data_IF_973993827605
#
_entry.id   IF_973993827605
#
_cell.length_a   1.000
_cell.length_b   1.000
_cell.length_c   1.000
_cell.angle_alpha   90.00
_cell.angle_beta   90.00
_cell.angle_gamma   90.00
#
_symmetry.space_group_name_H-M   'P 1'
#
loop_
_entity.id
_entity.type
_entity.pdbx_description
1 polymer ?
#
# COMPACT_ATOMS: atom_id res chain seq x y z
N UNK A 1 -0.06 -2.44 -14.85
CA UNK A 1 1.78 -2.85 -14.14
C UNK A 1 2.98 -2.64 -15.25
N UNK A 2 3.00 -0.90 -15.21
CA UNK A 2 3.65 -0.48 -16.49
C UNK A 2 4.85 0.50 -15.98
N UNK A 3 6.26 0.16 -15.65
CA UNK A 3 6.93 1.10 -15.36
C UNK A 3 6.92 2.33 -16.50
N UNK A 4 7.57 3.65 -15.99
CA UNK A 4 7.81 4.84 -16.83
C UNK A 4 9.06 4.67 -17.75
N UNK A 5 10.03 3.68 -17.47
CA UNK A 5 11.23 3.08 -18.68
C UNK A 5 10.64 2.54 -19.70
N UNK A 6 9.48 1.87 -19.65
CA UNK A 6 9.15 1.26 -21.05
C UNK A 6 8.14 1.67 -21.58
N UNK A 7 6.83 2.79 -20.92
CA UNK A 7 6.32 2.88 -21.96
C UNK A 7 5.89 4.75 -21.51
N UNK A 8 5.50 5.55 -22.34
CA UNK A 8 5.14 7.16 -21.83
C UNK A 8 3.96 6.74 -21.09
N UNK A 9 2.65 5.71 -21.23
CA UNK A 9 1.34 5.42 -20.55
C UNK A 9 2.20 4.14 -19.91
N UNK A 10 1.88 4.63 -18.42
CA UNK A 10 2.77 4.17 -17.10
C UNK A 10 2.14 4.53 -15.72
N UNK A 11 2.79 3.31 -15.12
CA UNK A 11 2.06 3.37 -13.61
C UNK A 11 2.47 5.17 -12.36
N UNK A 12 2.93 5.88 -13.18
CA UNK A 12 3.53 7.01 -12.23
C UNK A 12 2.59 7.83 -11.81
N UNK A 13 1.60 8.17 -12.46
CA UNK A 13 0.36 8.52 -11.68
C UNK A 13 -0.66 7.79 -10.40
N UNK A 14 -0.72 6.78 -11.00
CA UNK A 14 -1.35 6.18 -10.17
C UNK A 14 -0.63 5.63 -8.75
N UNK A 15 0.64 5.57 -9.19
CA UNK A 15 1.33 5.32 -7.64
C UNK A 15 1.36 6.53 -7.10
N UNK A 16 1.40 7.93 -7.62
CA UNK A 16 1.19 8.96 -6.13
C UNK A 16 -0.18 8.90 -6.25
N UNK A 17 -1.03 8.79 -6.40
CA UNK A 17 -2.60 8.55 -5.81
C UNK A 17 -2.42 7.57 -4.75
N UNK A 18 -2.09 6.19 -5.09
CA UNK A 18 -1.59 4.89 -4.16
C UNK A 18 -1.10 5.30 -2.84
N UNK A 19 0.00 6.17 -3.32
CA UNK A 19 0.56 6.51 -1.78
C UNK A 19 -0.15 7.11 -0.61
N UNK A 20 -0.94 8.08 -1.22
CA UNK A 20 -2.14 9.06 -0.83
C UNK A 20 -2.99 8.29 0.04
N UNK A 21 -3.46 7.14 -0.77
CA UNK A 21 -4.13 5.73 -0.20
C UNK A 21 -3.73 5.15 1.08
N UNK A 22 -2.41 4.95 0.94
CA UNK A 22 -1.52 4.13 1.59
C UNK A 22 -1.47 4.66 2.88
N UNK A 23 -1.27 5.93 2.98
CA UNK A 23 -0.63 6.97 4.31
C UNK A 23 -2.03 7.23 4.54
N UNK A 24 -3.31 7.46 3.98
CA UNK A 24 -5.00 7.88 4.55
C UNK A 24 -4.97 7.03 4.95
N UNK A 25 -5.13 5.91 4.70
CA UNK A 25 -5.68 4.35 5.64
C UNK A 25 -4.63 3.92 6.75
N UNK A 26 -3.36 3.89 6.80
CA UNK A 26 -2.58 4.19 8.04
C UNK A 26 -2.73 4.83 8.99
N UNK A 27 -2.82 6.58 8.65
CA UNK A 27 -3.63 7.20 9.72
C UNK A 27 -5.22 7.02 9.92
N UNK A 28 -5.85 6.68 9.58
CA UNK A 28 -7.11 6.54 9.50
C UNK A 28 -7.32 4.79 10.63
N UNK A 29 -6.46 3.98 10.41
CA UNK A 29 -6.46 2.55 11.34
C UNK A 29 -5.96 3.34 12.47
N UNK A 30 -4.93 3.80 12.94
CA UNK A 30 -4.14 4.44 14.11
C UNK A 30 -5.04 5.16 14.78
N UNK A 31 -5.58 6.20 14.46
CA UNK A 31 -6.44 7.32 14.56
C UNK A 31 -8.08 6.29 15.56
N UNK A 32 -8.39 5.42 14.53
CA UNK A 32 -9.38 4.70 15.34
C UNK A 32 -9.09 4.02 16.17
N UNK A 33 -7.70 3.52 16.74
CA UNK A 33 -7.22 2.91 17.85
C UNK A 33 -6.88 3.67 18.84
N UNK A 34 -6.12 5.12 18.93
CA UNK A 34 -5.92 5.99 19.52
C UNK A 34 -5.79 7.56 18.87
N UNK A 35 -7.38 7.76 19.57
CA UNK A 35 -7.52 9.47 18.60
C UNK A 35 -6.65 10.68 19.35
N UNK A 36 -6.05 9.80 20.86
CA UNK A 36 -5.00 10.93 21.14
C UNK A 36 -3.35 10.71 20.87
N UNK A 37 -3.60 9.93 19.55
CA UNK A 37 -1.94 9.60 19.10
C UNK A 37 -0.90 11.33 19.23
N UNK A 38 0.29 11.68 19.11
CA UNK A 38 0.82 12.31 19.01
C UNK A 38 1.08 12.60 17.56
N UNK A 39 0.83 13.59 17.15
CA UNK A 39 1.59 14.03 15.73
C UNK A 39 2.66 13.29 15.01
N UNK A 40 3.64 13.72 16.31
CA UNK A 40 4.95 12.78 16.18
C UNK A 40 5.27 11.14 15.69
N UNK A 41 4.44 10.65 16.60
CA UNK A 41 4.21 9.28 16.24
C UNK A 41 3.16 8.74 15.09
N UNK A 42 2.35 9.57 14.73
CA UNK A 42 1.18 9.34 13.53
C UNK A 42 2.20 9.45 12.80
N UNK A 43 2.96 10.60 12.46
CA UNK A 43 3.84 10.80 11.14
C UNK A 43 4.92 9.78 11.05
N UNK A 44 5.87 8.97 12.32
CA UNK A 44 6.43 8.00 11.98
C UNK A 44 5.77 6.77 11.31
N UNK A 45 4.62 6.32 11.74
CA UNK A 45 3.92 5.51 11.83
C UNK A 45 3.63 5.29 10.09
N UNK A 46 3.22 6.04 9.64
CA UNK A 46 3.06 6.78 8.14
C UNK A 46 4.26 6.23 7.45
N UNK A 47 5.17 7.12 7.87
CA UNK A 47 6.90 7.06 7.52
C UNK A 47 6.97 5.84 7.23
N UNK A 48 6.92 4.38 8.39
CA UNK A 48 7.68 3.33 8.31
C UNK A 48 6.94 2.77 7.42
N UNK A 49 5.04 3.08 6.96
CA UNK A 49 4.90 1.98 5.69
C UNK A 49 5.31 2.56 4.52
N UNK A 50 5.55 3.78 4.50
CA UNK A 50 5.85 4.58 3.16
C UNK A 50 7.41 4.17 2.79
N UNK A 51 8.43 3.97 3.32
CA UNK A 51 9.20 3.13 3.40
C UNK A 51 9.53 2.29 2.14
N UNK A 52 10.47 2.88 1.38
CA UNK A 52 10.53 2.21 0.19
C UNK A 52 11.38 0.70 -0.07
N UNK A 53 12.61 0.52 1.07
CA UNK A 53 13.30 -0.67 0.88
C UNK A 53 12.71 -1.38 1.67
N UNK A 54 12.07 -1.18 3.22
CA UNK A 54 12.05 -1.95 4.39
C UNK A 54 10.42 -2.49 4.49
N UNK A 55 9.49 -1.71 3.52
CA UNK A 55 8.11 -1.76 3.11
C UNK A 55 7.52 -1.89 2.56
N UNK A 56 7.42 -1.27 1.69
CA UNK A 56 6.84 -0.64 0.61
C UNK A 56 6.85 -2.23 -0.76
N UNK A 57 8.19 -1.82 -1.05
CA UNK A 57 8.95 -2.89 -1.93
C UNK A 57 8.94 -4.65 -1.36
N UNK A 58 8.74 -4.58 -0.13
CA UNK A 58 8.97 -6.27 0.61
C UNK A 58 7.47 -6.41 0.16
N UNK A 59 6.40 -5.93 0.77
CA UNK A 59 4.46 -5.64 0.59
C UNK A 59 4.60 -6.28 -1.40
N UNK A 60 5.25 -5.46 -1.63
CA UNK A 60 5.04 -5.53 -3.33
C UNK A 60 6.21 -6.90 -4.19
N UNK A 61 7.25 -7.47 -3.46
CA UNK A 61 8.18 -8.70 -3.20
C UNK A 61 7.04 -9.72 -3.25
N UNK A 62 6.61 -9.52 -1.76
CA UNK A 62 5.80 -10.79 -1.31
C UNK A 62 4.26 -10.98 -2.42
N UNK A 63 3.67 -10.07 -3.14
CA UNK A 63 3.00 -10.32 -4.01
C UNK A 63 3.34 -10.40 -5.38
N UNK A 64 4.71 -10.73 -5.07
CA UNK A 64 5.01 -11.39 -6.77
C UNK A 64 5.32 -9.79 -7.73
N UNK A 65 5.17 -8.47 -7.62
CA UNK A 65 5.23 -7.72 -8.54
C UNK A 65 6.15 -7.64 -9.44
N UNK A 66 7.78 -7.96 -8.69
CA UNK A 66 8.89 -8.25 -9.87
C UNK A 66 8.96 -8.91 -10.81
N UNK A 67 7.72 -9.49 -11.01
CA UNK A 67 7.39 -10.75 -12.30
C UNK A 67 6.57 -9.99 -13.11
N UNK A 68 5.91 -9.25 -12.57
CA UNK A 68 4.74 -8.91 -13.79
C UNK A 68 4.85 -7.51 -14.21
N UNK A 69 5.71 -6.56 -13.53
CA UNK A 69 6.01 -5.20 -13.94
C UNK A 69 6.69 -5.38 -15.10
N UNK A 70 6.41 -4.45 -16.04
CA UNK A 70 6.55 -4.19 -17.26
C UNK A 70 7.92 -2.97 -17.34
N UNK A 71 9.14 -3.40 -17.73
CA UNK A 71 10.32 -2.48 -17.67
C UNK A 71 10.98 -2.29 -18.84
N UNK A 72 11.72 -1.87 -19.14
CA UNK A 72 12.63 -1.80 -20.73
C UNK A 72 13.93 -2.62 -20.47
N UNK A 73 14.62 -2.80 -21.25
CA UNK A 73 15.95 -3.81 -21.43
C UNK A 73 16.98 -2.95 -20.27
N UNK A 74 17.15 -2.12 -19.87
CA UNK A 74 17.99 -1.38 -19.21
C UNK A 74 17.73 -0.96 -17.52
N UNK A 75 16.38 -1.50 -17.54
CA UNK A 75 15.67 -1.40 -16.03
C UNK A 75 15.54 -2.61 -15.54
N UNK A 76 15.84 -2.57 -13.92
CA UNK A 76 15.62 -3.58 -13.21
C UNK A 76 14.45 -4.19 -12.50
N UNK A 77 13.55 -4.98 -13.15
CA UNK A 77 12.28 -5.11 -12.31
C UNK A 77 11.99 -5.96 -10.55
N UNK A 78 13.56 -6.22 -10.38
CA UNK A 78 13.38 -6.50 -8.60
C UNK A 78 13.99 -5.01 -8.00
N UNK A 79 14.53 -3.83 -8.48
CA UNK A 79 14.90 -2.76 -7.90
C UNK A 79 13.48 -1.89 -7.02
N UNK A 80 13.90 -2.08 -5.80
CA UNK A 80 13.03 -1.95 -5.23
C UNK A 80 12.07 -0.32 -5.11
N UNK A 81 12.55 0.50 -5.75
CA UNK A 81 11.72 1.53 -6.25
C UNK A 81 11.04 1.34 -7.73
N UNK A 82 11.19 -0.10 -8.14
CA UNK A 82 10.14 -0.36 -9.25
C UNK A 82 9.18 -0.96 -8.68
N UNK A 83 9.41 -2.05 -7.52
CA UNK A 83 8.69 -2.92 -6.90
C UNK A 83 7.80 -1.69 -6.30
N UNK A 84 7.84 -0.90 -5.44
CA UNK A 84 7.36 -0.15 -4.45
C UNK A 84 6.27 0.84 -5.27
N UNK A 85 6.99 0.98 -6.26
CA UNK A 85 6.00 2.32 -7.28
C UNK A 85 5.18 1.05 -7.77
N UNK A 86 5.12 -0.10 -8.56
CA UNK A 86 4.52 -0.92 -8.76
C UNK A 86 3.07 -1.14 -7.86
N UNK A 87 3.60 -1.54 -6.63
CA UNK A 87 2.36 -1.72 -5.32
C UNK A 87 2.09 -0.44 -4.94
N UNK A 88 2.21 0.97 -4.93
CA UNK A 88 1.28 2.22 -4.97
C UNK A 88 0.24 1.99 -6.05
N UNK A 89 1.13 2.17 -7.31
CA UNK A 89 -0.05 1.97 -8.52
C UNK A 89 -1.37 0.71 -8.10
N UNK A 90 -1.06 -0.38 -7.78
CA UNK A 90 -2.16 -1.13 -7.29
C UNK A 90 -3.37 -0.46 -6.82
N UNK A 91 -2.91 0.05 -5.51
CA UNK A 91 -4.00 0.59 -5.08
C UNK A 91 -4.59 1.95 -5.47
N UNK A 92 -3.66 2.64 -5.97
CA UNK A 92 -3.85 3.76 -7.06
C UNK A 92 -5.30 3.12 -7.73
N UNK A 93 -5.05 2.33 -8.87
CA UNK A 93 -5.87 1.39 -9.74
C UNK A 93 -6.80 0.87 -9.13
N UNK A 94 -7.30 0.57 -8.10
CA UNK A 94 -8.13 -0.08 -7.09
C UNK A 94 -9.03 1.42 -6.58
N UNK A 95 -8.48 2.24 -6.35
CA UNK A 95 -8.89 3.35 -6.07
C UNK A 95 -9.70 3.85 -7.19
N UNK A 96 -9.36 4.40 -8.33
CA UNK A 96 -10.11 4.49 -9.29
C UNK A 96 -11.36 3.53 -10.10
N UNK A 97 -10.84 2.13 -10.00
CA UNK A 97 -11.77 1.52 -10.23
C UNK A 97 -13.15 1.35 -9.82
N UNK A 98 -12.83 1.35 -8.67
CA UNK A 98 -13.91 1.20 -7.40
C UNK A 98 -14.37 2.96 -7.18
N UNK A 99 -14.15 3.57 -7.40
CA UNK A 99 -14.27 5.21 -7.01
C UNK A 99 -14.41 5.66 -5.75
N UNK A 100 -13.62 4.89 -4.79
CA UNK A 100 -13.33 4.33 -3.29
C UNK A 100 -12.30 4.40 -2.89
N UNK A 101 -11.33 5.47 -2.33
CA UNK A 101 -10.16 5.30 -1.73
C UNK A 101 -10.25 4.36 -0.17
N UNK A 102 -11.15 3.92 0.29
CA UNK A 102 -11.47 3.78 1.48
C UNK A 102 -11.44 1.98 1.16
N UNK A 103 -12.48 1.80 -0.17
CA UNK A 103 -11.98 0.07 -0.48
C UNK A 103 -10.76 -0.08 -0.73
N UNK A 104 -10.01 0.72 -1.24
CA UNK A 104 -8.40 0.36 -1.71
C UNK A 104 -7.74 0.23 -0.76
N UNK A 105 -8.23 1.06 0.34
CA UNK A 105 -7.35 1.64 1.30
C UNK A 105 -7.83 -0.13 2.40
N UNK A 106 -8.45 -0.13 2.57
CA UNK A 106 -8.71 -1.67 3.35
C UNK A 106 -8.02 -2.74 2.73
N UNK A 107 -8.05 -3.05 1.39
CA UNK A 107 -7.54 -4.18 0.38
C UNK A 107 -6.03 -3.88 0.89
N UNK A 108 -5.59 -2.82 1.08
CA UNK A 108 -4.00 -2.35 1.37
C UNK A 108 -3.88 -2.97 2.86
N UNK A 109 -4.50 -2.60 4.02
CA UNK A 109 -4.58 -2.75 5.03
C UNK A 109 -4.33 -4.69 5.15
N UNK A 110 -4.96 -5.33 4.62
CA UNK A 110 -5.44 -6.43 4.88
C UNK A 110 -3.61 -7.17 3.76
N UNK A 111 -3.33 -6.90 2.73
CA UNK A 111 -1.92 -7.38 2.09
C UNK A 111 -1.00 -6.67 3.35
N UNK A 112 -1.18 -5.59 3.75
CA UNK A 112 0.16 -5.48 4.84
C UNK A 112 -0.03 -5.72 5.80
N UNK A 113 -1.01 -6.20 6.99
CA UNK A 113 -0.87 -6.75 7.94
C UNK A 113 -1.47 -8.06 7.72
N UNK A 114 -1.64 -8.78 6.81
CA UNK A 114 -2.50 -10.64 6.97
C UNK A 114 -0.87 -10.99 6.90
N UNK A 115 -0.11 -10.70 6.05
CA UNK A 115 1.61 -11.71 6.11
C UNK A 115 2.00 -11.24 7.58
N UNK A 116 2.03 -10.77 7.97
CA UNK A 116 2.15 -10.36 9.55
C UNK A 116 1.43 -11.44 10.57
N UNK A 117 0.23 -11.92 10.43
CA UNK A 117 -0.91 -12.89 10.84
C UNK A 117 -1.14 -14.01 10.57
N UNK A 118 0.13 -14.66 10.26
CA UNK A 118 -0.47 -16.30 10.78
C UNK A 118 -0.34 -16.69 12.30
N UNK A 119 -0.38 -15.39 13.72
CA UNK A 119 -0.35 -15.83 14.81
C UNK A 119 -1.95 -14.66 15.94
N UNK A 120 -2.18 -14.23 15.07
CA UNK A 120 -3.75 -13.60 15.67
C UNK A 120 -4.90 -13.38 15.19
N UNK A 121 -5.19 -13.87 14.19
CA UNK A 121 -6.52 -13.03 13.66
C UNK A 121 -7.53 -14.16 14.56
N UNK A 122 -7.70 -13.38 15.35
CA UNK A 122 -8.59 -14.03 16.64
C UNK A 122 -9.67 -12.21 17.23
N UNK A 123 -9.17 -11.22 16.90
CA UNK A 123 -10.18 -10.21 17.58
C UNK A 123 -10.61 -9.04 16.97
N UNK A 124 -10.12 -9.14 15.48
CA UNK A 124 -10.71 -7.74 14.34
C UNK A 124 -12.19 -8.27 13.78
N UNK A 125 -12.74 -9.61 13.95
CA UNK A 125 -14.23 -9.76 13.69
C UNK A 125 -15.08 -8.81 14.86
N UNK A 126 -14.71 -8.23 15.75
CA UNK A 126 -15.70 -7.69 17.23
C UNK A 126 -16.05 -6.25 16.68
N UNK A 127 -15.50 -5.44 16.14
CA UNK A 127 -15.35 -3.92 16.07
C UNK A 127 -16.15 -3.64 14.63
N UNK A 128 -16.77 -3.94 13.64
CA UNK A 128 -17.11 -4.18 12.38
C UNK A 128 -19.07 -4.48 12.86
N UNK A 129 -19.01 -4.82 13.80
CA UNK A 129 -20.80 -5.34 13.81
C UNK A 129 -21.28 -4.64 14.78
N UNK A 130 -20.39 -3.66 15.49
CA UNK A 130 -20.93 -2.24 16.30
C UNK A 130 -21.14 -1.05 16.19
N UNK A 131 -21.17 -1.00 14.70
CA UNK A 131 -21.68 -0.42 13.95
C UNK A 131 -23.03 -0.41 12.51
N UNK A 132 -23.23 -0.99 12.78
CA UNK A 132 -24.33 -1.31 12.06
C UNK A 132 -25.90 -1.15 12.73
#
# INVERSE_FOLDING_TARGET
MTHSSYSEENNKALSILGEGVIETSVSMQMLVKNIDISSKDLNQDISEVSKVETSCAVDGKSLGLQNIVRVSSKTNSTTPSVVCGAFRALFGAVALDTGSADSAGKLFLKVHFEDAGKGQIGHVRNTLTMMS
#
